data_IF_828554983601
#
_entry.id   IF_828554983601
#
_cell.length_a   1.000
_cell.length_b   1.000
_cell.length_c   1.000
_cell.angle_alpha   90.00
_cell.angle_beta   90.00
_cell.angle_gamma   90.00
#
_symmetry.space_group_name_H-M   'P 1'
#
loop_
_entity.id
_entity.type
_entity.pdbx_description
1 polymer ?
#
# COMPACT_ATOMS: atom_id res chain seq x y z
N UNK A 1 -64.03 -9.22 43.09
CA UNK A 1 -62.46 -9.78 42.27
C UNK A 1 -61.69 -8.55 41.25
N UNK A 2 -61.22 -8.04 42.35
CA UNK A 2 -60.05 -6.96 41.22
C UNK A 2 -58.73 -7.61 41.49
N UNK A 3 -58.21 -8.51 42.46
CA UNK A 3 -56.96 -8.56 42.48
C UNK A 3 -56.37 -9.84 41.65
N UNK A 4 -56.78 -10.32 40.74
CA UNK A 4 -56.44 -11.00 39.40
C UNK A 4 -55.40 -10.00 38.23
N UNK A 5 -56.59 -8.77 38.06
CA UNK A 5 -55.86 -8.02 36.65
C UNK A 5 -54.47 -7.64 36.85
N UNK A 6 -53.31 -7.05 38.18
CA UNK A 6 -52.17 -7.29 38.42
C UNK A 6 -51.18 -8.04 37.60
N UNK A 7 -51.58 -9.48 38.13
CA UNK A 7 -51.42 -11.06 38.18
C UNK A 7 -50.69 -11.52 36.59
N UNK A 8 -51.91 -10.92 35.88
CA UNK A 8 -52.31 -11.23 34.13
C UNK A 8 -51.39 -10.27 33.65
N UNK A 9 -51.18 -8.61 34.08
CA UNK A 9 -50.41 -7.95 33.34
C UNK A 9 -48.88 -8.39 33.24
N UNK A 10 -48.87 -8.93 34.61
CA UNK A 10 -47.18 -9.55 34.75
C UNK A 10 -46.90 -10.24 33.87
N UNK A 11 -48.24 -11.36 33.77
CA UNK A 11 -47.66 -12.66 32.97
C UNK A 11 -47.53 -12.34 32.07
N UNK A 12 -48.12 -11.35 30.89
CA UNK A 12 -48.18 -11.17 29.48
C UNK A 12 -47.08 -10.15 29.42
N UNK A 13 -46.73 -9.65 30.02
CA UNK A 13 -45.19 -8.70 30.36
C UNK A 13 -43.94 -9.89 29.93
N UNK A 14 -44.19 -10.86 30.78
CA UNK A 14 -43.19 -12.36 30.50
C UNK A 14 -43.69 -12.85 29.67
N UNK A 15 -44.06 -12.60 28.91
CA UNK A 15 -44.74 -13.98 27.92
C UNK A 15 -44.75 -12.88 26.65
N UNK A 16 -44.61 -11.69 26.32
CA UNK A 16 -43.91 -10.62 25.52
C UNK A 16 -42.71 -10.29 25.65
N UNK A 17 -42.04 -10.19 26.69
CA UNK A 17 -40.24 -9.96 26.80
C UNK A 17 -39.82 -11.93 26.51
N UNK A 18 -40.92 -12.58 27.04
CA UNK A 18 -40.14 -13.88 26.25
C UNK A 18 -40.58 -14.03 24.37
N UNK A 19 -41.96 -14.00 24.62
CA UNK A 19 -41.87 -13.75 22.74
C UNK A 19 -40.73 -12.66 22.10
N UNK A 20 -40.25 -11.56 22.39
CA UNK A 20 -39.70 -10.48 22.16
C UNK A 20 -37.80 -11.61 22.16
N UNK A 21 -37.39 -12.33 23.15
CA UNK A 21 -36.54 -12.80 23.22
C UNK A 21 -36.44 -13.70 21.99
N UNK A 22 -37.79 -14.29 22.50
CA UNK A 22 -37.54 -15.68 21.21
C UNK A 22 -37.68 -15.36 20.24
N UNK A 23 -38.21 -14.33 19.10
CA UNK A 23 -38.08 -13.40 18.31
C UNK A 23 -36.54 -12.58 17.50
N UNK A 24 -36.18 -12.54 19.06
CA UNK A 24 -34.87 -11.99 19.17
C UNK A 24 -33.98 -13.16 19.64
N UNK A 25 -33.81 -14.54 19.55
CA UNK A 25 -33.48 -15.86 19.28
C UNK A 25 -32.82 -15.03 17.46
N UNK A 26 -32.03 -14.38 17.44
CA UNK A 26 -31.42 -14.70 16.39
C UNK A 26 -31.63 -15.78 15.13
N UNK A 27 -31.69 -15.62 14.26
CA UNK A 27 -31.11 -16.98 13.34
C UNK A 27 -29.97 -16.72 13.07
N UNK A 28 -28.99 -17.69 14.52
CA UNK A 28 -27.69 -17.32 14.46
C UNK A 28 -27.41 -18.18 13.27
N UNK A 29 -26.75 -17.23 12.31
CA UNK A 29 -26.50 -17.29 10.83
C UNK A 29 -25.47 -18.83 10.95
N UNK A 30 -26.26 -19.91 10.20
CA UNK A 30 -24.96 -20.93 10.15
C UNK A 30 -24.05 -20.67 8.99
N UNK A 31 -22.90 -20.29 9.70
CA UNK A 31 -21.60 -20.19 8.99
C UNK A 31 -21.47 -21.42 8.15
N UNK A 32 -22.32 -21.58 7.02
CA UNK A 32 -21.81 -22.64 5.74
C UNK A 32 -20.80 -22.26 5.40
N UNK A 33 -19.49 -23.39 5.52
CA UNK A 33 -18.47 -23.49 4.65
C UNK A 33 -18.95 -23.63 3.21
N UNK A 34 -19.15 -23.08 2.01
CA UNK A 34 -18.48 -23.65 1.04
C UNK A 34 -17.16 -23.52 0.18
N UNK A 35 -17.06 -25.08 -0.63
CA UNK A 35 -15.64 -24.91 -0.96
C UNK A 35 -15.76 -24.27 -2.44
N UNK A 36 -14.89 -23.41 -2.59
CA UNK A 36 -14.66 -22.64 -3.67
C UNK A 36 -13.21 -22.28 -3.73
N UNK A 37 -12.89 -22.24 -5.31
CA UNK A 37 -11.69 -21.84 -5.58
C UNK A 37 -11.39 -20.09 -5.65
N UNK A 38 -10.42 -19.84 -4.74
CA UNK A 38 -10.21 -18.35 -4.50
C UNK A 38 -9.11 -18.44 -5.19
N UNK A 39 -8.71 -17.09 -5.98
CA UNK A 39 -6.92 -16.78 -6.35
C UNK A 39 -6.80 -15.99 -5.44
N UNK A 40 -5.70 -16.03 -4.81
CA UNK A 40 -5.28 -15.49 -3.45
C UNK A 40 -3.99 -14.25 -4.19
N UNK A 41 -3.59 -14.71 -5.07
CA UNK A 41 -1.99 -14.19 -5.89
C UNK A 41 -1.95 -14.19 -7.03
N UNK A 42 -1.32 -13.49 -8.00
CA UNK A 42 -1.41 -14.05 -9.60
C UNK A 42 -0.77 -15.66 -9.80
N UNK A 43 -1.75 -16.26 -10.80
CA UNK A 43 -1.55 -17.59 -10.63
C UNK A 43 -1.89 -18.60 -9.69
N UNK A 44 -2.03 -18.26 -8.54
CA UNK A 44 -2.39 -19.13 -7.54
C UNK A 44 -4.01 -19.24 -6.90
N UNK A 45 -4.36 -20.08 -7.75
CA UNK A 45 -6.19 -20.57 -7.47
C UNK A 45 -5.90 -21.75 -6.41
N UNK A 46 -6.56 -21.58 -5.47
CA UNK A 46 -6.71 -22.80 -4.12
C UNK A 46 -8.18 -22.98 -3.86
N UNK A 47 -8.45 -24.37 -3.54
CA UNK A 47 -9.63 -24.50 -2.89
C UNK A 47 -9.58 -23.45 -1.13
N UNK A 48 -10.39 -23.24 -0.64
CA UNK A 48 -10.72 -21.94 0.09
C UNK A 48 -12.54 -22.72 1.17
N UNK A 49 -12.50 -23.43 2.10
CA UNK A 49 -13.57 -22.79 2.70
C UNK A 49 -13.85 -21.47 3.45
N UNK A 50 -15.01 -21.16 1.74
CA UNK A 50 -15.40 -19.66 2.33
C UNK A 50 -16.86 -19.50 2.98
N UNK A 51 -16.53 -18.20 4.08
CA UNK A 51 -17.36 -18.11 5.13
C UNK A 51 -18.05 -16.85 4.04
N UNK A 52 -19.32 -16.52 3.92
CA UNK A 52 -19.88 -15.30 3.46
C UNK A 52 -20.90 -14.55 4.66
N UNK A 53 -21.38 -13.28 4.45
CA UNK A 53 -22.35 -12.65 4.81
C UNK A 53 -21.79 -12.94 6.46
N UNK A 54 -20.86 -12.57 7.26
CA UNK A 54 -20.42 -12.54 8.74
C UNK A 54 -20.80 -11.17 9.12
N UNK A 55 -21.44 -10.78 10.13
CA UNK A 55 -22.06 -9.62 10.68
C UNK A 55 -20.97 -9.04 12.06
N UNK A 56 -21.49 -10.64 12.52
CA UNK A 56 -20.85 -9.79 14.33
C UNK A 56 -19.25 -10.42 15.02
N UNK A 57 -18.78 -9.35 15.19
CA UNK A 57 -17.11 -9.68 15.83
C UNK A 57 -17.25 -10.64 16.82
N UNK A 58 -18.50 -11.27 17.49
CA UNK A 58 -18.53 -12.81 17.84
C UNK A 58 -18.75 -13.67 16.53
N UNK A 59 -18.22 -14.80 16.78
CA UNK A 59 -18.46 -15.94 16.10
C UNK A 59 -19.76 -16.63 16.96
N UNK A 60 -21.09 -15.91 16.28
CA UNK A 60 -22.43 -16.21 17.39
C UNK A 60 -21.67 -17.81 18.37
N UNK A 61 -21.83 -17.65 19.22
CA UNK A 61 -22.03 -19.01 19.96
C UNK A 61 -23.09 -19.55 19.85
N UNK A 62 -23.32 -20.67 18.64
CA UNK A 62 -24.37 -21.23 18.37
C UNK A 62 -23.56 -22.15 17.18
N UNK A 63 -23.50 -23.35 18.47
CA UNK A 63 -23.10 -25.01 18.28
C UNK A 63 -22.99 -25.40 16.46
N UNK A 64 -22.33 -24.87 15.91
CA UNK A 64 -21.74 -25.48 14.79
C UNK A 64 -19.96 -25.52 14.66
N UNK A 65 -19.46 -26.80 15.46
CA UNK A 65 -18.06 -26.95 14.89
C UNK A 65 -18.01 -27.39 13.81
N UNK A 66 -17.37 -26.50 12.77
CA UNK A 66 -16.67 -26.53 11.84
C UNK A 66 -15.52 -28.01 11.82
N UNK A 67 -15.42 -28.43 10.48
CA UNK A 67 -14.72 -29.64 10.15
C UNK A 67 -12.90 -29.08 10.64
N UNK A 68 -12.63 -30.03 11.89
CA UNK A 68 -11.50 -29.47 12.57
C UNK A 68 -10.03 -29.72 11.57
N UNK A 69 -10.32 -30.03 10.22
CA UNK A 69 -9.24 -30.76 9.54
C UNK A 69 -9.54 -29.61 8.25
N UNK A 70 -10.26 -28.29 8.41
CA UNK A 70 -9.78 -27.47 7.51
C UNK A 70 -8.46 -26.72 7.65
N UNK A 71 -7.40 -26.64 6.86
CA UNK A 71 -6.55 -25.63 6.80
C UNK A 71 -6.50 -24.45 5.99
N UNK A 72 -7.64 -24.16 5.45
CA UNK A 72 -7.57 -22.78 4.32
C UNK A 72 -8.93 -22.12 4.31
N UNK A 73 -8.98 -21.04 5.05
CA UNK A 73 -10.44 -20.80 5.11
C UNK A 73 -10.50 -18.75 4.54
N UNK A 74 -11.44 -18.65 3.75
CA UNK A 74 -11.47 -17.13 2.98
C UNK A 74 -12.92 -16.77 3.75
N UNK A 75 -12.62 -15.23 3.94
CA UNK A 75 -13.85 -14.65 4.57
C UNK A 75 -13.68 -13.74 3.29
N UNK A 76 -15.30 -13.38 2.46
CA UNK A 76 -15.71 -12.63 1.73
C UNK A 76 -16.78 -12.06 2.16
N UNK A 77 -17.38 -11.05 1.70
CA UNK A 77 -18.64 -10.48 1.43
C UNK A 77 -19.06 -10.39 2.95
N UNK A 78 -18.16 -9.80 3.61
CA UNK A 78 -18.70 -9.92 5.71
C UNK A 78 -18.64 -8.56 6.03
N UNK A 79 -19.51 -8.17 6.96
CA UNK A 79 -18.64 -7.09 7.83
C UNK A 79 -18.56 -7.22 9.23
N UNK A 80 -17.21 -7.80 9.36
CA UNK A 80 -16.56 -8.21 10.75
C UNK A 80 -16.06 -6.95 10.86
N UNK A 81 -16.11 -6.77 12.28
CA UNK A 81 -14.58 -5.44 12.63
C UNK A 81 -13.59 -6.12 12.93
N UNK A 82 -13.38 -7.60 13.38
CA UNK A 82 -12.74 -8.20 14.12
C UNK A 82 -12.51 -9.97 14.21
N UNK A 83 -11.49 -10.36 14.18
CA UNK A 83 -10.88 -11.60 14.15
C UNK A 83 -10.89 -11.91 15.37
N UNK A 84 -11.99 -12.41 16.61
CA UNK A 84 -11.01 -12.74 17.45
C UNK A 84 -10.69 -14.24 17.66
N UNK A 85 -10.05 -14.82 19.35
CA UNK A 85 -8.93 -16.22 19.23
C UNK A 85 -10.25 -16.96 19.20
N UNK A 86 -11.41 -16.60 19.09
CA UNK A 86 -12.07 -17.67 19.64
C UNK A 86 -12.35 -18.21 17.57
N UNK A 87 -12.54 -17.14 16.74
CA UNK A 87 -12.25 -17.57 15.39
C UNK A 87 -11.09 -18.84 14.99
N UNK A 88 -10.38 -18.70 15.74
CA UNK A 88 -9.18 -19.62 15.61
C UNK A 88 -9.13 -20.92 16.21
N UNK A 89 -9.91 -20.96 17.12
CA UNK A 89 -10.56 -21.83 18.14
C UNK A 89 -11.35 -22.65 16.74
N UNK A 90 -12.01 -22.76 16.32
CA UNK A 90 -12.64 -23.48 15.39
C UNK A 90 -11.92 -23.53 14.24
N UNK A 91 -10.69 -23.10 13.58
CA UNK A 91 -9.95 -23.36 12.73
C UNK A 91 -8.27 -23.93 13.15
N UNK A 92 -8.71 -25.16 13.83
CA UNK A 92 -7.27 -25.35 15.04
C UNK A 92 -6.08 -25.96 14.35
N UNK A 93 -6.26 -26.21 12.60
CA UNK A 93 -5.15 -26.45 11.80
C UNK A 93 -5.48 -25.31 10.88
N UNK A 94 -5.95 -24.17 10.85
CA UNK A 94 -5.17 -23.34 9.94
C UNK A 94 -3.82 -22.35 9.14
N UNK A 95 -3.75 -22.78 8.53
CA UNK A 95 -2.63 -21.99 7.88
C UNK A 95 -2.96 -21.38 6.89
N UNK A 96 -3.45 -21.39 5.92
CA UNK A 96 -4.13 -20.13 5.13
C UNK A 96 -5.45 -18.87 5.34
N UNK A 97 -5.37 -18.15 5.89
CA UNK A 97 -6.33 -16.65 5.73
C UNK A 97 -6.35 -15.96 5.02
N UNK A 98 -7.88 -16.07 4.18
CA UNK A 98 -7.99 -14.61 3.19
C UNK A 98 -8.95 -14.19 3.59
N UNK A 99 -9.14 -13.15 3.51
CA UNK A 99 -10.24 -12.07 4.46
C UNK A 99 -9.89 -10.89 3.38
N UNK A 100 -11.35 -10.26 2.34
CA UNK A 100 -11.07 -9.18 1.21
C UNK A 100 -12.23 -8.82 1.43
N UNK A 101 -12.61 -7.03 1.44
CA UNK A 101 -13.49 -6.50 1.29
C UNK A 101 -14.17 -6.60 2.51
N UNK A 102 -14.04 -6.92 3.47
CA UNK A 102 -15.20 -7.38 4.82
C UNK A 102 -14.94 -6.64 5.98
N UNK A 103 -14.51 -5.14 5.60
CA UNK A 103 -14.49 -4.35 7.09
C UNK A 103 -13.71 -4.19 8.15
N UNK A 104 -12.53 -5.28 7.96
CA UNK A 104 -12.13 -5.38 9.20
C UNK A 104 -11.48 -4.03 9.63
N UNK A 105 -11.20 -4.03 10.73
CA UNK A 105 -10.88 -2.94 11.50
C UNK A 105 -8.82 -3.47 12.08
N UNK A 106 -9.37 -4.92 12.87
CA UNK A 106 -8.75 -5.35 13.62
C UNK A 106 -8.17 -6.90 13.38
N UNK A 107 -6.68 -7.01 13.00
CA UNK A 107 -6.28 -8.00 12.62
C UNK A 107 -5.87 -8.75 13.51
N UNK A 108 -5.89 -10.20 14.15
CA UNK A 108 -5.16 -11.03 14.89
C UNK A 108 -4.21 -12.02 14.62
N UNK A 109 -2.69 -12.15 14.49
CA UNK A 109 -1.92 -13.09 13.77
C UNK A 109 -1.97 -14.38 14.97
N UNK A 110 -1.90 -15.40 14.84
CA UNK A 110 -1.58 -16.12 15.98
C UNK A 110 -0.03 -17.22 15.13
N UNK A 111 -0.08 -18.54 15.76
CA UNK A 111 1.46 -19.27 15.66
C UNK A 111 0.77 -20.53 14.57
N UNK A 112 -0.43 -20.47 14.08
CA UNK A 112 -0.67 -21.42 13.25
C UNK A 112 -0.79 -21.37 11.66
N UNK A 113 -1.16 -19.72 11.71
CA UNK A 113 -1.19 -19.40 10.38
C UNK A 113 -0.07 -19.26 9.28
N UNK A 114 0.54 -19.53 8.05
CA UNK A 114 1.45 -19.51 7.34
C UNK A 114 0.89 -18.00 6.45
N UNK A 115 0.03 -17.88 5.99
CA UNK A 115 -0.52 -17.08 5.19
C UNK A 115 -1.57 -16.31 5.35
N UNK A 116 -1.57 -14.93 5.41
CA UNK A 116 -2.74 -13.90 5.57
C UNK A 116 -2.69 -13.11 4.71
N UNK A 117 -3.92 -13.28 3.69
CA UNK A 117 -4.09 -12.67 2.25
C UNK A 117 -5.49 -11.60 2.91
N UNK A 118 -4.93 -10.28 3.63
CA UNK A 118 -6.21 -9.64 3.89
C UNK A 118 -6.36 -7.89 3.41
N UNK A 119 -6.45 -7.90 1.99
CA UNK A 119 -6.41 -6.53 1.08
C UNK A 119 -7.33 -5.89 1.01
N UNK A 120 -7.58 -4.88 1.13
CA UNK A 120 -9.20 -4.02 0.62
C UNK A 120 -10.14 -3.91 2.10
N UNK A 121 -9.29 -3.77 3.57
CA UNK A 121 -10.53 -3.92 4.69
C UNK A 121 -10.11 -2.63 5.30
N UNK A 122 -10.46 -2.07 6.43
CA UNK A 122 -10.35 -0.97 7.11
C UNK A 122 -9.06 -1.50 8.72
N UNK A 123 -8.04 -2.24 8.50
CA UNK A 123 -7.16 -2.52 9.51
C UNK A 123 -6.45 -1.47 9.89
N UNK A 124 -6.41 -1.07 10.97
CA UNK A 124 -6.19 -0.07 11.64
C UNK A 124 -4.93 -0.81 13.07
N UNK A 125 -5.45 -1.95 13.46
CA UNK A 125 -4.18 -2.17 14.39
C UNK A 125 -4.20 -3.88 14.21
N UNK A 126 -2.89 -4.48 14.69
CA UNK A 126 -2.67 -5.84 14.67
C UNK A 126 -2.33 -6.01 16.11
N UNK A 127 -2.90 -7.39 16.38
CA UNK A 127 -2.51 -8.12 17.78
C UNK A 127 -2.14 -9.08 17.38
N UNK A 128 -0.79 -9.61 17.97
CA UNK A 128 0.05 -10.95 17.87
C UNK A 128 0.13 -11.72 18.85
N UNK A 129 -0.53 -13.50 18.56
CA UNK A 129 0.35 -14.14 19.79
C UNK A 129 0.67 -15.44 19.57
N UNK A 130 1.91 -15.15 19.31
CA UNK A 130 2.80 -15.84 18.54
C UNK A 130 2.82 -15.35 17.36
N UNK A 131 2.84 -16.10 15.91
CA UNK A 131 3.63 -15.70 14.91
C UNK A 131 4.57 -16.10 14.02
N UNK A 132 5.46 -16.77 14.98
CA UNK A 132 6.49 -17.50 14.33
C UNK A 132 6.58 -18.58 13.29
N UNK A 133 5.29 -18.73 12.91
CA UNK A 133 4.62 -19.53 11.08
C UNK A 133 4.42 -18.64 10.25
N UNK A 134 4.62 -17.63 10.52
CA UNK A 134 3.88 -16.64 9.60
C UNK A 134 4.55 -16.12 8.32
N UNK A 135 4.86 -16.37 6.94
CA UNK A 135 5.62 -16.48 5.71
C UNK A 135 5.04 -15.63 5.01
N UNK A 136 4.07 -15.14 5.01
CA UNK A 136 3.49 -14.06 4.01
C UNK A 136 2.23 -13.13 4.73
N UNK A 137 2.54 -11.73 4.78
CA UNK A 137 1.42 -10.86 5.09
C UNK A 137 1.19 -10.29 4.33
N UNK A 138 -0.41 -9.90 3.46
CA UNK A 138 -0.83 -8.68 2.56
C UNK A 138 -1.55 -8.04 3.14
N UNK A 139 -1.08 -6.83 3.47
CA UNK A 139 -2.37 -5.99 4.16
C UNK A 139 -2.48 -4.60 3.16
N UNK A 140 -2.33 -4.65 1.76
CA UNK A 140 -2.62 -3.65 0.65
C UNK A 140 -3.77 -3.14 0.92
N UNK A 141 -4.15 -2.00 0.61
CA UNK A 141 -5.41 -0.82 0.87
C UNK A 141 -5.98 -1.56 2.22
N UNK A 142 -5.10 -0.88 3.19
CA UNK A 142 -5.95 -0.98 4.82
C UNK A 142 -5.12 0.60 5.02
N UNK A 143 -5.59 0.81 6.38
CA UNK A 143 -5.81 2.14 7.67
C UNK A 143 -4.57 2.24 8.31
N UNK A 144 -4.00 1.07 8.37
CA UNK A 144 -2.39 0.49 9.84
C UNK A 144 -1.61 1.60 9.25
N UNK A 145 -1.31 2.78 10.30
CA UNK A 145 -0.07 3.85 10.86
C UNK A 145 1.35 3.47 11.44
N UNK A 146 0.86 2.14 12.39
CA UNK A 146 2.15 1.42 13.08
C UNK A 146 2.19 0.03 12.83
N UNK A 147 3.24 -0.51 12.21
CA UNK A 147 3.83 -1.49 11.92
C UNK A 147 4.80 -2.23 12.95
N UNK A 148 5.31 -1.67 14.19
CA UNK A 148 5.80 -1.84 15.55
C UNK A 148 5.31 -3.87 15.80
N UNK A 149 4.29 -3.96 16.04
CA UNK A 149 3.94 -5.00 16.00
C UNK A 149 4.67 -6.19 14.92
N UNK A 150 4.23 -5.91 13.33
CA UNK A 150 4.90 -6.73 12.39
C UNK A 150 6.46 -7.08 12.98
N UNK A 151 7.09 -6.32 13.09
CA UNK A 151 9.10 -5.96 13.81
C UNK A 151 9.39 -8.01 13.94
N UNK A 152 8.55 -8.34 14.93
CA UNK A 152 9.03 -9.40 15.59
C UNK A 152 8.58 -11.12 14.52
N UNK A 153 7.78 -10.79 13.41
CA UNK A 153 7.45 -11.69 12.89
C UNK A 153 8.94 -12.22 11.58
N UNK A 154 9.91 -12.97 12.40
CA UNK A 154 10.85 -13.21 12.30
C UNK A 154 10.65 -13.91 10.67
N UNK A 155 9.88 -15.29 10.78
CA UNK A 155 9.48 -16.19 9.16
C UNK A 155 9.27 -15.33 8.17
N UNK A 156 8.77 -14.34 8.21
CA UNK A 156 8.28 -13.29 6.97
C UNK A 156 9.40 -13.31 5.73
N UNK A 157 8.99 -14.00 4.26
CA UNK A 157 9.55 -13.93 3.95
C UNK A 157 8.35 -13.17 2.67
N UNK A 158 7.41 -12.71 2.71
CA UNK A 158 6.84 -11.87 2.41
C UNK A 158 5.37 -10.81 2.85
N UNK A 159 5.99 -9.62 2.64
CA UNK A 159 5.13 -8.62 2.85
C UNK A 159 4.77 -7.22 2.03
N UNK A 160 3.27 -7.31 2.30
CA UNK A 160 3.15 -6.25 1.30
C UNK A 160 2.27 -4.89 2.53
N UNK A 161 2.74 -4.08 2.05
CA UNK A 161 1.79 -3.18 3.21
C UNK A 161 1.77 -1.42 2.12
N UNK A 162 1.48 -2.24 0.84
CA UNK A 162 1.05 -1.36 0.13
C UNK A 162 -0.43 -0.27 -0.14
N UNK A 163 -0.38 0.86 -0.46
CA UNK A 163 -2.06 1.88 -0.02
C UNK A 163 -2.51 1.79 1.32
N UNK A 164 -1.43 1.83 2.69
CA UNK A 164 -1.26 1.56 4.00
C UNK A 164 -1.16 3.02 4.34
N UNK A 165 -1.41 3.80 5.61
CA UNK A 165 -1.20 4.96 6.08
C UNK A 165 0.52 4.68 6.82
N UNK A 166 1.15 4.26 6.50
CA UNK A 166 2.56 4.34 7.26
C UNK A 166 3.54 5.04 7.05
N UNK A 167 3.30 5.61 6.34
CA UNK A 167 4.42 7.29 5.71
C UNK A 167 4.07 7.87 6.95
N UNK A 168 4.81 8.32 7.39
CA UNK A 168 5.58 9.57 8.16
C UNK A 168 5.98 10.30 7.78
N UNK A 169 5.32 11.89 7.64
CA UNK A 169 5.87 12.67 6.61
C UNK A 169 6.18 13.09 5.73
N UNK A 170 5.33 11.58 4.91
CA UNK A 170 5.66 11.61 3.34
C UNK A 170 7.11 11.06 3.23
N UNK A 171 7.58 10.35 4.29
CA UNK A 171 9.02 8.87 4.40
C UNK A 171 8.74 7.92 5.05
N UNK A 172 9.59 6.85 4.88
CA UNK A 172 9.42 5.59 5.35
C UNK A 172 11.16 5.28 5.29
N UNK A 173 11.15 4.63 6.76
CA UNK A 173 12.86 4.32 7.40
C UNK A 173 12.31 2.76 7.66
N UNK A 174 13.05 2.22 7.28
CA UNK A 174 13.70 0.20 7.16
C UNK A 174 13.88 0.01 8.61
N UNK A 175 13.74 0.88 9.88
CA UNK A 175 14.01 0.58 11.14
C UNK A 175 13.39 -0.67 11.99
N UNK A 176 11.87 -0.55 11.55
CA UNK A 176 11.00 -1.71 11.95
C UNK A 176 10.65 -2.79 10.93
N UNK A 177 11.88 -3.19 9.90
CA UNK A 177 11.87 -4.14 9.42
C UNK A 177 13.21 -4.63 9.58
N UNK A 178 14.08 -4.39 10.26
CA UNK A 178 15.59 -4.82 10.32
C UNK A 178 15.70 -6.06 10.99
N UNK A 179 14.65 -6.80 11.83
CA UNK A 179 14.80 -7.93 12.43
C UNK A 179 14.22 -8.88 11.49
N UNK A 180 13.25 -8.46 9.60
CA UNK A 180 12.35 -9.99 9.07
C UNK A 180 13.79 -10.31 8.03
N UNK A 181 14.76 -10.73 8.52
CA UNK A 181 15.99 -11.36 7.89
C UNK A 181 15.90 -11.97 7.19
N UNK A 182 14.67 -13.16 7.11
CA UNK A 182 14.03 -13.87 5.80
C UNK A 182 12.81 -12.80 4.61
N UNK A 183 12.77 -11.45 4.68
CA UNK A 183 12.21 -11.30 4.29
C UNK A 183 13.09 -11.19 2.87
N UNK A 184 12.13 -11.45 2.06
CA UNK A 184 12.73 -11.38 0.31
C UNK A 184 11.86 -10.55 -0.69
N UNK A 185 10.57 -10.43 -0.33
CA UNK A 185 9.59 -9.27 -0.81
C UNK A 185 8.75 -8.41 -0.25
N UNK A 186 8.90 -7.14 -0.28
CA UNK A 186 8.61 -5.96 0.13
C UNK A 186 7.66 -5.07 -0.99
N UNK A 187 6.85 -4.80 -0.60
CA UNK A 187 5.74 -4.12 -1.24
C UNK A 187 5.68 -2.94 -0.67
N UNK A 188 5.80 -1.55 -0.76
CA UNK A 188 5.36 -0.31 -0.48
C UNK A 188 5.11 0.24 -1.04
N UNK A 189 4.17 0.28 -2.33
CA UNK A 189 3.57 1.13 -2.94
C UNK A 189 2.42 2.13 -2.81
N UNK A 190 2.09 3.07 -3.23
CA UNK A 190 0.74 3.94 -2.91
C UNK A 190 1.20 4.38 -1.49
N UNK A 191 2.22 4.77 -0.95
CA UNK A 191 2.24 5.60 0.48
C UNK A 191 2.34 6.78 0.31
N UNK A 192 2.23 7.64 -0.46
CA UNK A 192 2.87 8.69 -1.03
C UNK A 192 4.08 9.12 -0.35
N UNK A 193 4.94 8.08 -0.52
CA UNK A 193 6.23 8.58 -0.33
C UNK A 193 6.79 9.61 -1.29
N UNK A 194 7.70 10.71 -0.66
CA UNK A 194 8.67 11.52 -1.16
C UNK A 194 10.42 11.35 -1.28
N UNK A 195 10.66 10.33 -0.36
CA UNK A 195 12.06 9.59 -0.19
C UNK A 195 11.65 8.53 0.85
N UNK A 196 12.95 7.87 0.99
CA UNK A 196 12.80 7.30 1.54
C UNK A 196 14.30 7.40 2.87
N UNK A 197 14.22 6.47 4.64
CA UNK A 197 15.27 6.73 4.87
C UNK A 197 15.97 5.29 5.11
N UNK A 198 17.14 5.69 5.56
CA UNK A 198 18.08 4.19 6.36
C UNK A 198 18.84 4.66 7.31
N UNK A 199 18.38 5.67 8.09
CA UNK A 199 19.33 6.47 9.59
C UNK A 199 20.05 5.15 10.26
N UNK A 200 19.28 4.09 10.56
CA UNK A 200 19.78 3.14 11.23
C UNK A 200 20.71 2.40 10.86
N UNK A 201 21.16 2.19 9.35
CA UNK A 201 21.71 1.27 8.50
C UNK A 201 21.51 -0.26 8.78
N UNK A 202 20.14 -0.44 8.52
CA UNK A 202 19.55 -1.80 8.57
C UNK A 202 19.92 -2.16 7.47
N UNK A 203 20.02 -3.58 7.40
CA UNK A 203 20.32 -4.35 6.29
C UNK A 203 19.12 -5.35 5.89
N UNK A 204 18.62 -5.45 5.10
CA UNK A 204 17.68 -6.34 4.20
C UNK A 204 18.32 -7.13 3.53
N UNK A 205 19.26 -8.41 4.22
CA UNK A 205 20.25 -9.41 3.55
C UNK A 205 19.64 -10.12 2.55
N UNK A 206 18.11 -10.44 2.74
CA UNK A 206 17.58 -11.67 2.08
C UNK A 206 16.46 -10.60 0.88
N UNK A 207 16.46 -9.57 0.44
CA UNK A 207 15.23 -8.97 -0.45
C UNK A 207 15.83 -8.83 -1.53
N UNK A 208 14.72 -9.26 -1.88
CA UNK A 208 14.91 -9.82 -4.09
C UNK A 208 13.51 -8.75 -5.07
N UNK A 209 12.60 -8.25 -4.24
CA UNK A 209 11.44 -7.95 -5.02
C UNK A 209 11.33 -6.20 -3.53
N UNK A 210 11.55 -5.32 -4.39
CA UNK A 210 11.22 -4.26 -3.65
C UNK A 210 10.19 -3.03 -4.54
N UNK A 211 9.01 -2.53 -4.61
CA UNK A 211 8.06 -2.25 -5.20
C UNK A 211 7.60 -0.62 -4.53
N UNK A 212 8.09 -0.03 -5.16
CA UNK A 212 7.83 1.85 -5.02
C UNK A 212 7.11 2.06 -5.17
N UNK A 213 6.13 1.27 -6.44
CA UNK A 213 5.50 2.16 -7.49
C UNK A 213 4.12 2.77 -6.66
N UNK A 214 3.85 3.93 -7.45
CA UNK A 214 2.34 4.81 -7.13
C UNK A 214 2.84 6.02 -5.68
N UNK A 215 4.13 5.69 -5.95
CA UNK A 215 4.96 7.26 -4.77
C UNK A 215 5.42 8.14 -5.22
N UNK A 216 5.26 9.28 -5.46
CA UNK A 216 5.82 10.86 -5.97
C UNK A 216 6.75 11.53 -5.43
N UNK A 217 7.81 10.07 -5.57
CA UNK A 217 9.42 10.36 -4.96
C UNK A 217 10.16 11.46 -5.65
N UNK A 218 10.72 11.99 -4.93
CA UNK A 218 11.05 13.80 -4.80
C UNK A 218 13.22 13.47 -5.34
N UNK A 219 13.15 13.10 -6.72
CA UNK A 219 14.55 12.89 -7.09
C UNK A 219 15.65 13.74 -6.39
N UNK A 220 15.59 14.55 -5.98
CA UNK A 220 16.41 15.46 -4.93
C UNK A 220 17.01 14.83 -3.64
N UNK A 221 15.76 13.74 -3.38
CA UNK A 221 16.11 13.04 -1.92
C UNK A 221 15.81 11.63 -2.11
N UNK A 222 15.92 11.26 -3.83
CA UNK A 222 15.89 9.45 -4.23
C UNK A 222 17.38 9.14 -4.42
N UNK A 223 17.98 8.84 -3.04
CA UNK A 223 19.79 8.42 -3.23
C UNK A 223 19.56 7.31 -3.31
N UNK A 224 20.73 6.54 -4.49
CA UNK A 224 21.05 5.01 -4.73
C UNK A 224 21.51 4.52 -4.13
N UNK A 225 22.42 4.93 -3.30
CA UNK A 225 23.32 3.84 -2.18
C UNK A 225 22.55 3.78 -1.02
N UNK A 226 21.28 4.14 -0.46
CA UNK A 226 20.05 3.13 0.48
C UNK A 226 20.27 1.63 -0.67
N UNK A 227 20.33 1.48 -1.83
CA UNK A 227 20.15 0.13 -1.87
C UNK A 227 21.36 -0.75 -2.20
N UNK A 228 22.57 -0.44 -0.86
CA UNK A 228 23.55 -0.83 -0.79
C UNK A 228 22.97 -1.69 0.96
N UNK A 229 22.56 -1.04 1.42
CA UNK A 229 21.96 -2.23 2.24
C UNK A 229 20.92 -3.54 1.91
N UNK A 230 20.28 -3.63 0.65
CA UNK A 230 19.77 -4.62 0.22
C UNK A 230 20.51 -5.52 -1.10
N UNK A 231 21.47 -6.17 -0.86
CA UNK A 231 22.03 -6.77 -1.48
C UNK A 231 22.29 -7.55 -2.53
N UNK A 232 20.73 -8.23 -2.42
CA UNK A 232 20.07 -9.39 -3.27
C UNK A 232 19.14 -8.83 -3.89
N UNK A 233 18.67 -7.60 -4.06
CA UNK A 233 17.87 -6.72 -4.90
C UNK A 233 18.22 -7.55 -5.96
N UNK A 234 16.84 -7.91 -6.65
CA UNK A 234 17.16 -8.06 -8.17
C UNK A 234 16.04 -7.83 -8.60
N UNK A 235 14.69 -7.22 -8.22
CA UNK A 235 14.00 -6.39 -9.07
C UNK A 235 13.25 -4.77 -8.02
N UNK A 236 13.70 -4.16 -8.86
CA UNK A 236 13.00 -2.90 -8.36
C UNK A 236 12.10 -2.41 -9.40
N UNK A 237 10.56 -2.03 -8.76
CA UNK A 237 9.66 -1.28 -9.13
C UNK A 237 9.54 -0.01 -9.08
N UNK A 238 9.55 0.67 -9.49
CA UNK A 238 10.03 2.06 -9.54
C UNK A 238 8.08 3.25 -10.68
N UNK A 239 7.52 2.30 -10.92
CA UNK A 239 6.32 2.89 -12.08
C UNK A 239 5.86 3.94 -11.18
N UNK A 240 5.11 5.03 -11.93
CA UNK A 240 4.29 5.57 -11.72
C UNK A 240 4.71 6.45 -10.28
N UNK A 241 6.07 6.78 -10.68
CA UNK A 241 6.48 7.50 -9.41
C UNK A 241 6.96 8.86 -9.29
N UNK A 242 5.81 9.79 -10.64
CA UNK A 242 6.46 11.23 -11.30
C UNK A 242 8.02 11.50 -11.36
N UNK A 243 8.96 10.65 -11.07
CA UNK A 243 10.45 10.73 -11.45
C UNK A 243 10.56 11.60 -12.57
N UNK A 244 11.14 12.77 -12.38
CA UNK A 244 11.59 13.55 -13.87
C UNK A 244 13.28 13.49 -14.04
N UNK A 245 13.97 13.11 -12.83
CA UNK A 245 14.98 12.67 -13.31
C UNK A 245 15.58 11.20 -12.63
N UNK A 246 16.16 10.37 -13.42
CA UNK A 246 17.06 9.26 -12.26
C UNK A 246 18.17 9.36 -12.83
N UNK A 247 19.39 9.99 -12.12
CA UNK A 247 20.78 10.01 -12.57
C UNK A 247 21.51 8.54 -11.88
N UNK A 248 21.99 7.69 -12.91
CA UNK A 248 22.92 6.56 -12.63
C UNK A 248 24.34 6.51 -12.98
N UNK A 249 25.33 6.42 -12.43
CA UNK A 249 26.76 6.64 -13.48
C UNK A 249 27.09 4.71 -13.26
N UNK A 250 27.80 4.75 -13.81
CA UNK A 250 28.40 3.63 -14.51
C UNK A 250 29.36 2.56 -13.70
N UNK A 251 30.34 3.21 -13.00
CA UNK A 251 31.10 2.76 -12.17
C UNK A 251 30.62 2.74 -11.00
N UNK A 252 29.71 3.49 -10.32
CA UNK A 252 28.58 3.44 -9.20
C UNK A 252 27.28 2.31 -9.44
N UNK A 253 26.96 2.29 -10.20
CA UNK A 253 25.40 1.12 -10.40
C UNK A 253 25.54 -0.38 -10.01
N UNK A 254 26.44 -0.81 -10.04
CA UNK A 254 26.79 -2.17 -9.30
C UNK A 254 27.46 -2.02 -7.37
N UNK A 255 27.81 -0.82 -7.76
CA UNK A 255 28.16 -0.69 -5.88
C UNK A 255 26.62 -0.36 -4.99
N UNK A 256 25.63 0.36 -5.96
CA UNK A 256 24.32 0.62 -5.12
C UNK A 256 23.84 -0.53 -5.35
N UNK A 257 23.78 -0.99 -6.53
CA UNK A 257 22.60 -2.07 -7.29
C UNK A 257 23.38 -3.54 -7.18
N UNK A 258 24.04 -4.24 -6.52
CA UNK A 258 25.16 -5.49 -6.69
C UNK A 258 24.19 -6.50 -7.75
N UNK A 259 23.30 -7.12 -7.36
CA UNK A 259 22.08 -7.90 -7.46
C UNK A 259 21.30 -8.03 -8.13
N UNK A 260 20.63 -6.32 -8.65
CA UNK A 260 19.64 -5.88 -9.67
C UNK A 260 20.25 -6.31 -10.86
N UNK A 261 18.30 -7.34 -11.37
CA UNK A 261 18.44 -7.62 -12.70
C UNK A 261 17.49 -6.82 -13.70
N UNK A 262 16.17 -5.94 -12.87
CA UNK A 262 15.10 -5.75 -13.30
C UNK A 262 15.19 -4.44 -13.23
N UNK A 263 14.31 -3.42 -13.74
CA UNK A 263 14.17 -2.04 -13.19
C UNK A 263 13.05 -1.74 -14.05
N UNK A 264 11.55 -1.22 -13.35
CA UNK A 264 10.20 -1.23 -14.24
C UNK A 264 10.15 0.67 -13.69
N UNK A 265 9.47 1.06 -15.02
CA UNK A 265 10.38 3.16 -15.16
C UNK A 265 8.64 3.24 -15.57
N UNK A 266 7.83 2.60 -16.46
CA UNK A 266 6.63 3.22 -16.92
C UNK A 266 6.13 4.04 -15.70
N UNK A 267 4.93 5.43 -16.34
CA UNK A 267 4.47 5.94 -15.82
C UNK A 267 5.03 6.78 -15.19
N UNK A 268 6.57 7.08 -15.48
CA UNK A 268 7.62 8.33 -15.13
C UNK A 268 7.20 9.44 -16.11
N UNK A 269 7.65 10.97 -15.26
CA UNK A 269 8.56 12.18 -16.44
C UNK A 269 9.83 12.74 -16.51
N UNK A 270 10.64 11.43 -16.86
CA UNK A 270 11.99 11.31 -17.34
C UNK A 270 11.85 12.19 -18.40
N UNK A 271 13.06 13.02 -18.10
CA UNK A 271 13.34 13.83 -19.60
C UNK A 271 13.48 12.79 -20.64
N UNK A 272 13.30 12.84 -22.03
CA UNK A 272 13.72 12.16 -23.10
C UNK A 272 15.39 11.67 -23.10
N UNK A 273 16.19 13.09 -23.66
CA UNK A 273 17.43 12.64 -23.54
C UNK A 273 18.13 11.80 -22.63
N UNK A 274 17.58 11.88 -21.44
CA UNK A 274 18.12 11.23 -20.49
C UNK A 274 17.55 10.01 -19.99
N UNK A 275 16.77 9.74 -20.22
CA UNK A 275 15.78 8.51 -20.32
C UNK A 275 16.70 7.65 -21.35
N UNK A 276 16.99 7.92 -22.52
CA UNK A 276 17.51 6.98 -23.80
C UNK A 276 19.11 6.50 -22.73
N UNK A 277 19.45 7.45 -22.51
CA UNK A 277 20.79 7.41 -22.04
C UNK A 277 21.25 6.63 -20.69
N UNK A 278 19.82 6.48 -20.25
CA UNK A 278 19.72 5.79 -18.76
C UNK A 278 19.00 4.19 -19.11
N UNK A 279 18.09 4.00 -20.01
CA UNK A 279 17.89 2.99 -20.79
C UNK A 279 19.15 2.11 -21.30
N UNK A 280 19.95 2.67 -21.94
CA UNK A 280 21.21 2.27 -22.15
C UNK A 280 22.64 1.99 -21.41
N UNK A 281 22.95 2.59 -20.47
CA UNK A 281 23.49 2.35 -19.36
C UNK A 281 23.18 1.14 -18.42
N UNK A 282 21.86 0.93 -18.09
CA UNK A 282 20.93 0.39 -17.68
C UNK A 282 21.24 -1.23 -18.16
N UNK A 283 21.44 -1.44 -19.60
CA UNK A 283 21.15 -2.54 -20.42
C UNK A 283 22.49 -3.00 -20.69
N UNK A 284 23.48 -2.22 -20.91
CA UNK A 284 24.98 -2.57 -20.74
C UNK A 284 25.84 -2.76 -19.44
N UNK A 285 24.81 -2.46 -18.68
CA UNK A 285 25.45 -2.99 -17.12
C UNK A 285 24.41 -4.56 -16.86
N UNK A 286 23.75 -5.29 -17.75
CA UNK A 286 23.10 -6.08 -17.51
C UNK A 286 21.86 -6.44 -16.65
N UNK A 287 21.10 -4.96 -16.31
CA UNK A 287 19.81 -5.00 -15.75
C UNK A 287 19.11 -4.31 -16.68
N UNK A 288 17.76 -5.39 -16.63
CA UNK A 288 16.50 -5.32 -17.90
C UNK A 288 15.60 -3.96 -17.37
N UNK A 289 15.34 -2.64 -18.14
CA UNK A 289 14.40 -1.88 -17.91
C UNK A 289 13.41 -2.67 -18.70
N UNK A 290 12.74 -3.42 -17.44
CA UNK A 290 11.25 -3.82 -18.10
C UNK A 290 10.45 -2.97 -18.85
N UNK A 291 10.19 -3.58 -20.24
CA UNK A 291 9.02 -2.90 -21.13
C UNK A 291 7.67 -3.18 -20.52
N UNK A 292 6.99 -2.83 -20.38
CA UNK A 292 5.10 -2.73 -20.07
C UNK A 292 4.44 -3.66 -20.99
N UNK A 293 3.97 -4.96 -20.71
CA UNK A 293 3.27 -5.56 -21.17
C UNK A 293 2.56 -4.79 -22.45
N UNK A 294 1.96 -3.90 -22.37
CA UNK A 294 0.99 -3.04 -23.22
C UNK A 294 2.04 -1.73 -22.96
N UNK A 295 2.24 -1.15 -24.18
CA UNK A 295 2.65 -0.16 -24.62
C UNK A 295 1.61 1.31 -23.89
N UNK A 296 2.58 2.57 -23.65
CA UNK A 296 1.73 3.98 -22.58
C UNK A 296 1.18 4.46 -23.83
N UNK A 297 0.29 5.01 -23.65
CA UNK A 297 -0.44 6.10 -24.43
C UNK A 297 0.12 7.35 -24.25
N UNK A 298 0.99 7.96 -24.18
CA UNK A 298 1.36 8.85 -24.30
C UNK A 298 1.26 10.07 -24.55
N UNK A 299 0.35 11.08 -23.21
CA UNK A 299 -0.09 12.63 -23.53
C UNK A 299 0.80 13.34 -23.80
N UNK A 300 -0.19 14.36 -24.06
CA UNK A 300 0.68 15.44 -24.87
C UNK A 300 1.93 15.79 -24.20
N UNK A 301 2.89 16.51 -24.94
CA UNK A 301 4.36 16.85 -24.47
C UNK A 301 5.27 15.44 -23.50
N UNK A 302 4.60 14.09 -24.47
CA UNK A 302 5.55 13.11 -23.94
C UNK A 302 5.89 12.55 -25.08
N UNK A 303 6.68 11.57 -25.50
CA UNK A 303 6.95 10.45 -26.47
C UNK A 303 7.21 9.84 -26.02
N UNK A 304 6.84 8.15 -26.76
CA UNK A 304 7.51 6.87 -26.46
C UNK A 304 8.37 6.62 -26.70
N UNK A 305 8.92 5.52 -25.84
CA UNK A 305 10.35 5.15 -26.25
C UNK A 305 10.80 3.86 -25.28
N UNK A 306 10.84 2.84 -26.06
CA UNK A 306 10.61 1.36 -25.56
C UNK A 306 9.14 1.20 -24.73
N UNK A 307 8.35 1.38 -25.43
CA UNK A 307 6.63 1.31 -24.55
C UNK A 307 6.96 2.15 -24.12
N UNK A 308 7.93 3.21 -23.23
CA UNK A 308 7.80 3.90 -22.17
C UNK A 308 7.23 5.34 -22.18
N UNK A 309 6.47 6.20 -21.86
CA UNK A 309 6.74 7.20 -21.97
C UNK A 309 7.83 8.25 -21.33
N UNK A 310 8.51 9.21 -22.02
CA UNK A 310 9.34 10.04 -21.66
C UNK A 310 9.17 11.51 -21.76
N UNK A 311 9.36 12.35 -20.89
CA UNK A 311 8.59 14.37 -21.52
C UNK A 311 9.67 14.63 -22.12
N UNK A 312 9.52 15.47 -23.10
CA UNK A 312 10.23 16.02 -23.76
C UNK A 312 9.79 17.63 -23.28
N UNK A 313 11.02 18.47 -23.73
CA UNK A 313 11.38 19.73 -23.58
C UNK A 313 10.48 20.51 -24.56
N UNK A 314 9.27 20.75 -24.65
CA UNK A 314 8.50 21.83 -25.32
C UNK A 314 9.35 23.29 -25.69
N UNK A 315 10.31 23.73 -25.89
CA UNK A 315 10.55 24.83 -26.40
C UNK A 315 9.05 25.33 -26.71
N UNK A 316 9.29 26.76 -25.78
CA UNK A 316 8.11 27.98 -25.92
C UNK A 316 8.49 28.31 -27.27
N UNK A 317 7.13 28.44 -28.22
CA UNK A 317 7.08 29.00 -29.59
C UNK A 317 7.95 30.37 -29.95
N UNK A 318 9.06 29.75 -30.51
CA UNK A 318 9.72 31.25 -30.55
C UNK A 318 8.91 32.31 -31.39
N UNK A 319 8.69 33.35 -30.32
CA UNK A 319 7.93 34.46 -31.17
C UNK A 319 8.81 35.18 -31.74
N UNK A 320 8.77 34.93 -33.50
CA UNK A 320 8.84 35.82 -34.47
C UNK A 320 8.47 36.88 -34.22
N UNK A 321 9.01 37.70 -33.78
CA UNK A 321 8.88 39.27 -34.16
C UNK A 321 8.91 40.26 -35.48
N UNK A 322 7.33 39.86 -35.77
CA UNK A 322 7.16 41.08 -36.57
C UNK A 322 6.97 42.27 -36.86
N UNK A 323 8.14 42.93 -37.19
CA UNK A 323 8.14 44.52 -36.69
C UNK A 323 7.01 44.79 -37.54
N UNK A 324 6.31 45.39 -36.93
CA UNK A 324 5.29 46.43 -37.66
C UNK A 324 4.77 47.86 -36.99
N UNK A 325 5.75 48.61 -37.52
CA UNK A 325 6.24 50.54 -37.55
C UNK A 325 4.49 50.91 -37.20
N UNK A 326 3.92 51.92 -36.42
CA UNK A 326 3.17 52.71 -36.86
C UNK A 326 3.42 53.91 -35.56
N UNK A 327 3.77 55.36 -36.69
CA UNK A 327 4.28 56.55 -35.17
C UNK A 327 2.95 56.85 -35.04
N UNK A 328 2.25 57.54 -34.11
CA UNK A 328 1.18 58.86 -33.79
C UNK A 328 2.14 59.13 -32.34
N UNK A 329 2.14 60.52 -32.65
CA UNK A 329 2.94 61.52 -31.65
C UNK A 329 1.70 62.70 -31.03
N UNK A 330 1.14 62.66 -30.26
CA UNK A 330 0.65 64.23 -29.44
C UNK A 330 0.89 63.89 -28.08
N UNK A 331 1.05 64.87 -27.34
CA UNK A 331 1.62 65.00 -25.63
C UNK A 331 0.54 65.46 -24.90
N UNK A 332 1.22 65.79 -23.38
CA UNK A 332 0.60 66.67 -22.69
C UNK A 332 -0.53 66.24 -21.74
N UNK A 333 -0.28 65.79 -19.79
CA UNK A 333 0.94 66.38 -19.20
C UNK A 333 0.40 65.76 -17.58
N UNK A 334 1.21 65.35 -16.76
CA UNK A 334 1.26 65.13 -15.21
C UNK A 334 0.32 65.10 -14.77
N UNK A 335 0.32 64.10 -13.85
CA UNK A 335 0.01 63.79 -12.06
C UNK A 335 0.98 62.52 -11.04
N UNK A 336 1.34 62.63 -10.31
CA UNK A 336 2.61 62.17 -9.47
C UNK A 336 2.35 60.56 -9.35
N UNK A 337 3.50 60.03 -8.88
CA UNK A 337 4.20 59.18 -7.90
C UNK A 337 3.55 58.87 -7.00
N UNK A 338 3.39 57.45 -6.27
CA UNK A 338 4.80 57.03 -5.27
C UNK A 338 4.76 55.44 -5.90
N UNK A 339 6.12 55.25 -5.80
CA UNK A 339 7.00 54.35 -5.45
C UNK A 339 6.50 52.96 -4.64
N UNK A 340 5.71 52.18 -5.18
CA UNK A 340 5.75 50.46 -4.70
C UNK A 340 6.80 49.85 -4.79
N UNK A 341 7.99 49.46 -3.70
CA UNK A 341 8.89 48.39 -3.54
C UNK A 341 8.19 46.92 -3.87
N UNK A 342 9.31 46.59 -4.29
CA UNK A 342 9.39 44.67 -4.94
C UNK A 342 9.68 44.29 -2.81
N UNK A 343 8.78 43.46 -2.97
CA UNK A 343 8.27 42.05 -1.75
C UNK A 343 9.63 41.20 -1.79
N UNK A 344 11.21 41.55 -2.17
CA UNK A 344 12.78 41.62 -1.72
C UNK A 344 13.15 41.88 -0.80
N UNK A 345 12.31 42.77 0.23
CA UNK A 345 12.68 43.49 1.24
C UNK A 345 12.07 43.02 3.09
N UNK A 346 11.35 41.61 2.82
CA UNK A 346 10.53 41.53 4.26
C UNK A 346 10.95 39.99 4.57
N UNK A 347 12.06 39.36 4.47
CA UNK A 347 12.15 38.07 4.79
C UNK A 347 13.39 38.16 5.59
N UNK A 348 13.98 38.88 6.35
CA UNK A 348 15.21 38.89 6.56
C UNK A 348 15.19 39.28 8.69
N UNK A 349 14.45 39.24 9.25
CA UNK A 349 14.38 39.49 10.42
C UNK A 349 13.10 38.47 11.24
N UNK A 350 13.66 37.13 11.08
CA UNK A 350 12.97 36.28 12.23
C UNK A 350 14.19 35.00 12.09
N UNK A 351 15.13 35.21 12.46
CA UNK A 351 16.81 34.40 12.85
C UNK A 351 17.53 34.84 13.36
N UNK A 352 17.21 35.95 14.90
CA UNK A 352 18.30 36.66 15.98
C UNK A 352 18.32 35.93 17.24
#
# INVERSE_FOLDING_TARGET
>A
DRSLLPLLLVEMRFLVIALVALSSIETALSVKCSIESINYAPGNAEEFCVLKGLKTDGAATGDIQTDPSITRVAIVDSSLKRLTAAFYERFPRLEHLVVRNSGLEQLHITNIVRIIDAPGNQIKSISIQGGGALQELNLHSNSISDITPISGLVGLTKLNLGATSIANDNSFDFTDLGRLTNLTELYIDGLDLYYLENTNKRVLPNLRVLDLSHNPLTPSNFQLDLFRAMPKLEVLLLRNCLLTSLSVYPDELRTDFPSLEKIYLEGNHLKCPRFTQLLDILKANGIDPVEPEQAEECSQGFMSISQMCCQFLMLPPTETTTTSSTTTVHPSSTTQEPKQLSNWQKFKNWFG
#
